data_IF_950512405930
#
_entry.id   IF_950512405930
#
_cell.length_a   1.000
_cell.length_b   1.000
_cell.length_c   1.000
_cell.angle_alpha   90.00
_cell.angle_beta   90.00
_cell.angle_gamma   90.00
#
_symmetry.space_group_name_H-M   'P 1'
#
loop_
_entity.id
_entity.type
_entity.pdbx_description
1 polymer ?
#
# COMPACT_ATOMS: atom_id res chain seq x y z
N UNK A 1 30.06 48.44 0.13
CA UNK A 1 28.56 47.99 0.62
C UNK A 1 28.06 46.79 -0.33
N UNK A 2 28.69 46.75 -1.50
CA UNK A 2 28.07 45.12 -2.78
C UNK A 2 28.38 44.10 -1.69
N UNK A 3 29.17 43.61 -1.35
CA UNK A 3 29.72 42.13 -1.17
C UNK A 3 28.87 41.79 0.21
N UNK A 4 28.42 42.58 0.96
CA UNK A 4 27.46 42.17 1.91
C UNK A 4 25.97 41.79 1.62
N UNK A 5 25.42 42.28 0.26
CA UNK A 5 24.17 41.80 -0.69
C UNK A 5 24.48 40.56 -0.98
N UNK A 6 25.59 40.48 -1.40
CA UNK A 6 26.03 38.84 -1.81
C UNK A 6 25.97 37.47 -0.94
N UNK A 7 26.61 37.84 -0.10
CA UNK A 7 26.25 37.22 1.01
C UNK A 7 25.09 36.65 1.82
N UNK A 8 24.20 38.25 2.13
CA UNK A 8 22.25 37.75 2.20
C UNK A 8 22.00 37.14 1.38
N UNK A 9 22.54 37.30 0.36
CA UNK A 9 21.43 36.42 -1.09
C UNK A 9 21.56 34.97 -0.83
N UNK A 10 23.03 34.69 -1.34
CA UNK A 10 23.68 33.55 -0.81
C UNK A 10 23.18 32.44 0.41
N UNK A 11 22.93 33.09 2.11
CA UNK A 11 22.57 32.54 3.23
C UNK A 11 21.32 32.54 2.69
N UNK A 12 20.32 33.42 2.16
CA UNK A 12 18.63 32.89 1.82
C UNK A 12 18.69 31.97 0.66
N UNK A 13 19.46 31.73 -0.06
CA UNK A 13 19.49 31.04 -0.97
C UNK A 13 19.28 29.01 -0.44
N UNK A 14 20.64 29.24 0.36
CA UNK A 14 20.98 27.88 1.42
C UNK A 14 19.94 27.74 2.14
N UNK A 15 19.27 28.86 3.28
CA UNK A 15 18.45 28.73 4.04
C UNK A 15 17.16 28.23 3.36
N UNK A 16 16.92 28.62 2.23
CA UNK A 16 15.77 28.32 1.22
C UNK A 16 15.59 26.87 0.29
N UNK A 17 17.17 26.25 0.03
CA UNK A 17 17.75 24.78 -0.04
C UNK A 17 17.58 24.20 1.56
N UNK A 18 17.95 24.64 2.10
CA UNK A 18 17.69 23.45 3.75
C UNK A 18 16.55 23.53 4.36
N UNK A 19 15.28 24.58 3.88
CA UNK A 19 13.88 24.28 4.23
C UNK A 19 13.62 23.28 3.30
N UNK A 20 13.93 23.58 2.01
CA UNK A 20 13.42 22.58 1.31
C UNK A 20 14.03 21.03 1.37
N UNK A 21 15.10 20.74 2.15
CA UNK A 21 15.19 19.60 2.82
C UNK A 21 14.53 19.05 3.73
N UNK A 22 14.82 19.82 4.76
CA UNK A 22 14.03 19.36 5.98
C UNK A 22 12.58 19.17 5.76
N UNK A 23 11.62 19.35 5.31
CA UNK A 23 10.41 19.30 5.01
C UNK A 23 9.99 17.97 3.28
N UNK A 24 11.26 16.94 3.32
CA UNK A 24 11.15 16.04 2.75
C UNK A 24 9.94 15.01 3.35
N UNK A 25 10.14 14.72 4.53
CA UNK A 25 9.20 13.32 5.30
C UNK A 25 7.90 14.31 6.04
N UNK A 26 7.03 12.72 5.23
CA UNK A 26 5.63 13.29 5.57
C UNK A 26 4.72 13.14 4.20
N UNK A 27 3.64 13.00 4.41
CA UNK A 27 2.50 13.58 3.01
C UNK A 27 2.57 15.05 3.15
N UNK A 28 1.98 14.98 2.06
CA UNK A 28 1.70 16.14 1.37
C UNK A 28 0.55 15.89 -0.24
N UNK A 29 -0.26 16.68 -0.37
CA UNK A 29 -1.44 16.46 -1.34
C UNK A 29 -0.62 16.36 -2.68
N UNK A 30 0.49 17.27 -3.12
CA UNK A 30 1.15 17.29 -3.88
C UNK A 30 1.79 16.25 -4.74
N UNK A 31 2.40 15.33 -4.03
CA UNK A 31 2.53 14.10 -3.75
C UNK A 31 1.57 13.11 -4.19
N UNK A 32 0.52 12.68 -3.62
CA UNK A 32 -0.69 12.39 -4.27
C UNK A 32 -1.18 13.19 -5.73
N UNK A 33 -1.28 14.25 -6.11
CA UNK A 33 -1.67 14.46 -6.97
C UNK A 33 -1.12 13.96 -8.65
N UNK A 34 -2.23 13.74 -9.40
CA UNK A 34 -1.79 12.81 -10.72
C UNK A 34 -2.32 14.44 -11.92
N UNK A 35 -1.44 14.65 -12.86
CA UNK A 35 -2.39 14.85 -14.37
C UNK A 35 -2.80 13.88 -15.63
N UNK A 36 -2.69 12.40 -14.68
CA UNK A 36 -3.07 11.04 -15.33
C UNK A 36 -4.18 11.32 -15.89
N UNK A 37 -4.51 11.28 -17.21
CA UNK A 37 -5.69 11.08 -18.19
C UNK A 37 -6.59 9.84 -18.08
N UNK A 38 -7.80 10.21 -17.50
CA UNK A 38 -8.67 8.76 -17.21
C UNK A 38 -8.25 7.43 -18.30
N UNK A 39 -8.08 5.87 -17.83
CA UNK A 39 -8.13 5.33 -18.93
C UNK A 39 -8.48 3.89 -18.44
N UNK A 40 -9.48 3.68 -19.71
CA UNK A 40 -10.63 2.32 -19.23
C UNK A 40 -9.71 0.95 -18.98
N UNK A 41 -8.53 0.70 -19.42
CA UNK A 41 -8.12 -0.27 -18.60
C UNK A 41 -7.66 -0.17 -16.96
N UNK A 42 -7.84 0.49 -16.49
CA UNK A 42 -7.73 1.13 -15.45
C UNK A 42 -9.33 1.46 -14.83
N UNK A 43 -10.52 1.18 -15.40
CA UNK A 43 -11.76 1.50 -15.13
C UNK A 43 -11.94 0.34 -14.03
N UNK A 44 -12.79 0.38 -13.44
CA UNK A 44 -13.57 -1.29 -12.58
C UNK A 44 -15.44 -1.08 -12.83
N UNK A 45 -15.86 -2.09 -12.73
CA UNK A 45 -17.29 -1.89 -12.23
C UNK A 45 -17.66 -1.32 -11.60
N UNK A 46 -18.70 -0.43 -11.73
CA UNK A 46 -19.55 0.08 -10.94
C UNK A 46 -19.83 -0.72 -9.59
N UNK A 47 -19.45 -0.11 -8.11
CA UNK A 47 -19.87 -1.38 -7.12
C UNK A 47 -21.63 -1.07 -7.18
N UNK A 48 -22.50 -2.48 -6.57
CA UNK A 48 -23.44 -2.59 -5.94
C UNK A 48 -23.86 -1.43 -5.30
N UNK A 49 -25.18 -1.18 -4.91
CA UNK A 49 -26.01 -0.49 -4.39
C UNK A 49 -25.28 -0.25 -2.93
N UNK A 50 -25.73 -1.84 -2.53
CA UNK A 50 -25.33 -2.17 -1.36
C UNK A 50 -23.59 -2.04 -0.82
N UNK A 51 -23.16 -2.14 -1.58
CA UNK A 51 -21.22 -1.89 -1.86
C UNK A 51 -20.92 -0.21 -1.85
N UNK A 52 -21.54 0.42 -2.91
CA UNK A 52 -21.52 1.57 -2.90
C UNK A 52 -21.64 2.65 -1.22
N UNK A 53 -22.85 2.04 -1.24
CA UNK A 53 -23.39 2.59 0.63
C UNK A 53 -22.02 2.10 1.94
N UNK A 54 -21.89 1.19 2.04
CA UNK A 54 -21.02 0.81 2.45
C UNK A 54 -19.31 1.36 2.30
N UNK A 55 -18.89 1.09 1.30
CA UNK A 55 -17.58 2.66 0.94
C UNK A 55 -17.94 3.96 0.87
N UNK A 56 -19.13 4.34 0.69
CA UNK A 56 -19.35 5.90 1.29
C UNK A 56 -19.53 6.02 2.62
N UNK A 57 -20.07 4.77 3.58
CA UNK A 57 -19.83 5.20 5.04
C UNK A 57 -18.56 4.99 5.65
N UNK A 58 -17.64 3.93 5.16
CA UNK A 58 -16.48 3.87 5.41
C UNK A 58 -15.38 5.07 5.16
N UNK A 59 -15.29 5.62 4.18
CA UNK A 59 -15.27 7.14 3.35
C UNK A 59 -15.65 8.20 4.42
N UNK A 60 -16.41 8.14 4.65
CA UNK A 60 -17.24 9.32 5.92
C UNK A 60 -16.60 9.61 7.41
N UNK A 61 -15.89 8.52 7.45
CA UNK A 61 -14.82 8.54 8.59
C UNK A 61 -13.86 9.51 8.39
N UNK A 62 -13.21 9.85 9.40
CA UNK A 62 -11.44 10.52 9.43
C UNK A 62 -10.70 9.50 9.69
N UNK A 63 -9.65 9.81 8.80
CA UNK A 63 -8.43 8.89 8.94
C UNK A 63 -7.35 9.24 9.23
N UNK A 64 -6.90 9.13 9.97
CA UNK A 64 -5.31 8.98 10.36
C UNK A 64 -4.32 8.53 10.14
N UNK A 65 -3.04 8.93 9.73
CA UNK A 65 -1.49 8.46 8.92
C UNK A 65 -1.36 7.49 9.70
N UNK A 66 -1.11 6.14 9.14
CA UNK A 66 -0.42 5.10 9.68
C UNK A 66 0.66 4.54 9.29
N UNK A 67 1.37 5.28 8.10
CA UNK A 67 2.68 4.99 7.63
C UNK A 67 2.99 5.66 6.33
N UNK A 68 3.85 4.76 5.71
CA UNK A 68 4.26 5.01 4.21
C UNK A 68 5.03 3.58 3.78
N UNK A 69 5.11 3.54 2.51
CA UNK A 69 5.40 2.62 2.16
C UNK A 69 6.55 3.32 0.45
N UNK A 70 6.70 2.24 -0.34
CA UNK A 70 7.68 2.84 -1.36
C UNK A 70 6.97 3.28 -2.31
N UNK A 71 5.73 2.80 -2.81
CA UNK A 71 4.35 3.23 -3.54
C UNK A 71 3.23 4.04 -2.70
N UNK A 72 3.31 4.33 -1.66
CA UNK A 72 2.18 5.09 -1.09
C UNK A 72 2.04 5.36 0.33
N UNK A 73 1.08 6.71 0.56
CA UNK A 73 0.90 6.57 2.02
C UNK A 73 -0.56 5.64 2.78
N UNK A 74 0.08 5.36 3.77
CA UNK A 74 -1.44 4.65 4.26
C UNK A 74 -2.26 5.67 5.70
N UNK A 75 -2.98 5.18 5.74
CA UNK A 75 -4.07 6.22 6.57
C UNK A 75 -5.20 5.23 7.13
N UNK A 76 -5.26 5.02 8.66
CA UNK A 76 -6.23 4.07 9.02
C UNK A 76 -7.24 4.65 9.84
N UNK A 77 -8.64 4.31 9.81
CA UNK A 77 -9.86 4.97 10.15
C UNK A 77 -9.56 4.69 11.73
N UNK A 78 -10.40 5.68 12.13
CA UNK A 78 -10.18 6.15 13.70
C UNK A 78 -10.83 4.77 14.44
N UNK A 79 -11.55 3.50 13.76
CA UNK A 79 -12.23 2.63 14.65
C UNK A 79 -10.87 1.30 14.27
N UNK A 80 -9.77 1.79 13.46
CA UNK A 80 -8.78 0.76 13.64
C UNK A 80 -9.51 -0.31 12.32
N UNK A 81 -10.19 0.00 11.78
CA UNK A 81 -10.60 -1.39 10.69
C UNK A 81 -10.26 -1.39 9.22
N UNK A 82 -10.05 -0.49 8.50
CA UNK A 82 -9.61 -0.30 7.41
C UNK A 82 -8.77 0.55 6.98
N UNK A 83 -8.35 0.82 6.16
CA UNK A 83 -6.95 1.22 5.55
C UNK A 83 -7.45 1.97 4.23
N UNK A 84 -7.09 3.35 3.82
CA UNK A 84 -6.93 4.21 2.76
C UNK A 84 -5.81 4.58 2.62
N UNK A 85 -5.19 3.94 1.05
CA UNK A 85 -4.14 4.09 0.81
C UNK A 85 -3.82 5.48 -0.33
N UNK A 86 -3.09 6.17 -0.39
CA UNK A 86 -3.09 6.77 -1.82
C UNK A 86 -1.16 6.66 -2.19
N UNK A 87 -1.52 6.19 -3.57
CA UNK A 87 -0.43 6.51 -4.45
C UNK A 87 0.15 7.45 -4.36
N UNK A 88 2.16 7.17 -4.21
CA UNK A 88 2.94 8.38 -4.21
C UNK A 88 2.68 8.57 -5.85
N UNK A 89 2.06 9.49 -6.51
CA UNK A 89 1.89 10.04 -7.67
C UNK A 89 2.91 10.51 -8.24
N UNK A 90 3.63 11.85 -7.41
CA UNK A 90 5.17 11.87 -8.20
C UNK A 90 6.29 11.44 -8.37
N UNK A 91 6.38 10.21 -7.64
CA UNK A 91 6.82 9.51 -8.18
C UNK A 91 7.13 8.56 -9.41
N UNK A 92 5.50 8.38 -9.94
CA UNK A 92 5.35 8.07 -11.21
C UNK A 92 5.03 8.53 -12.17
N UNK A 93 4.61 9.67 -12.05
CA UNK A 93 4.07 11.22 -13.22
C UNK A 93 5.40 11.47 -13.36
N UNK A 94 5.91 11.95 -14.32
CA UNK A 94 7.22 13.04 -14.90
C UNK A 94 6.80 14.25 -14.35
N UNK A 95 7.85 14.82 -14.12
CA UNK A 95 8.09 16.59 -13.86
C UNK A 95 8.28 17.10 -15.31
N UNK A 96 7.76 18.41 -15.40
CA UNK A 96 8.59 18.85 -16.52
C UNK A 96 10.22 18.90 -16.95
N UNK A 97 10.87 18.69 -16.34
CA UNK A 97 12.42 18.60 -16.00
C UNK A 97 12.53 16.98 -16.44
N UNK A 98 11.87 16.08 -16.10
CA UNK A 98 12.15 14.75 -16.71
C UNK A 98 12.04 14.71 -17.96
N UNK A 99 11.03 15.23 -18.33
CA UNK A 99 11.26 15.25 -20.25
C UNK A 99 12.00 15.68 -20.72
N UNK A 100 12.96 16.14 -20.53
CA UNK A 100 14.55 16.01 -20.70
C UNK A 100 15.36 14.56 -20.93
N UNK A 101 15.10 13.78 -20.26
CA UNK A 101 15.19 12.62 -20.33
C UNK A 101 14.41 11.49 -20.61
N UNK A 102 13.51 11.17 -21.83
CA UNK A 102 12.82 10.17 -21.99
C UNK A 102 12.96 8.96 -21.54
N UNK A 103 13.94 8.05 -21.23
CA UNK A 103 14.18 6.84 -20.49
C UNK A 103 13.57 6.48 -19.52
N UNK A 104 14.33 8.17 -18.27
CA UNK A 104 13.40 8.16 -17.18
C UNK A 104 11.56 8.06 -16.99
N UNK A 105 11.06 8.57 -17.97
CA UNK A 105 10.24 9.40 -18.13
C UNK A 105 9.23 7.73 -18.50
N UNK A 106 9.58 7.03 -19.87
CA UNK A 106 9.17 5.77 -19.85
C UNK A 106 9.12 4.81 -18.39
N UNK A 107 10.20 4.97 -18.34
CA UNK A 107 10.50 4.14 -16.32
C UNK A 107 9.44 4.32 -15.58
N UNK A 108 9.76 5.34 -15.08
CA UNK A 108 8.22 5.88 -14.26
C UNK A 108 6.42 5.34 -14.64
N UNK A 109 6.36 5.74 -15.79
CA UNK A 109 4.98 5.44 -16.36
C UNK A 109 4.67 4.05 -16.70
N UNK A 110 5.79 3.07 -17.18
CA UNK A 110 5.94 1.80 -16.82
C UNK A 110 5.81 0.63 -15.85
N UNK A 111 6.31 1.88 -14.47
CA UNK A 111 5.79 1.59 -12.98
C UNK A 111 4.76 1.35 -12.57
N UNK A 112 4.18 2.47 -13.15
CA UNK A 112 2.93 2.76 -12.51
C UNK A 112 1.75 2.12 -13.21
N UNK A 113 1.94 2.27 -14.37
CA UNK A 113 1.19 0.25 -15.13
C UNK A 113 1.21 -0.67 -14.12
N UNK A 114 2.62 -1.31 -14.06
CA UNK A 114 2.93 -1.99 -13.17
C UNK A 114 2.04 -2.05 -11.94
N UNK A 115 2.19 -1.45 -11.01
CA UNK A 115 1.35 -1.10 -10.06
C UNK A 115 -0.54 -0.93 -9.91
N UNK A 116 -0.80 -0.32 -10.86
CA UNK A 116 -2.07 -0.50 -11.22
C UNK A 116 -2.56 -1.66 -11.71
N UNK A 117 -1.61 -2.10 -12.57
CA UNK A 117 -2.44 -3.54 -13.15
C UNK A 117 -2.60 -4.59 -12.37
N UNK A 118 -1.71 -4.44 -11.10
CA UNK A 118 -1.56 -5.21 -9.67
C UNK A 118 -2.66 -5.30 -9.01
N UNK A 119 -3.46 -4.26 -8.63
CA UNK A 119 -4.49 -4.01 -8.33
C UNK A 119 -5.14 -4.30 -8.91
N UNK A 120 -5.76 -4.00 -9.73
CA UNK A 120 -6.60 -4.39 -10.76
C UNK A 120 -6.61 -6.08 -10.89
N UNK A 121 -5.87 -6.44 -11.21
CA UNK A 121 -5.43 -8.00 -11.14
C UNK A 121 -6.20 -8.53 -9.64
N UNK A 122 -5.68 -8.01 -8.52
CA UNK A 122 -5.77 -8.36 -7.16
C UNK A 122 -7.33 -7.83 -7.01
N UNK A 123 -7.98 -6.70 -7.34
CA UNK A 123 -9.52 -6.52 -7.12
C UNK A 123 -10.28 -7.29 -7.70
N UNK A 124 -10.08 -8.32 -9.37
CA UNK A 124 -10.83 -8.68 -9.38
C UNK A 124 -10.66 -10.19 -9.75
N UNK A 125 -9.67 -10.94 -9.11
CA UNK A 125 -9.39 -11.72 -8.79
C UNK A 125 -9.48 -12.56 -7.69
N UNK A 126 -8.65 -11.75 -6.66
CA UNK A 126 -8.43 -12.05 -5.26
C UNK A 126 -8.68 -10.77 -4.69
N UNK A 127 -10.21 -10.98 -4.73
CA UNK A 127 -10.64 -9.15 -3.91
C UNK A 127 -10.72 -9.33 -1.70
N UNK A 128 -11.23 -11.24 -1.61
CA UNK A 128 -11.25 -11.89 -0.35
C UNK A 128 -9.76 -11.72 -0.07
N UNK A 129 -8.68 -12.91 -0.78
CA UNK A 129 -7.58 -12.77 -0.49
C UNK A 129 -6.52 -11.48 -0.07
N UNK A 130 -7.10 -10.04 -0.67
CA UNK A 130 -6.10 -9.49 -0.64
C UNK A 130 -6.88 -8.13 0.39
N UNK A 131 -8.15 -8.44 0.91
CA UNK A 131 -8.52 -7.01 1.46
C UNK A 131 -9.29 -6.13 0.57
N UNK A 132 -8.85 -6.34 -0.13
CA UNK A 132 -9.47 -4.88 -1.14
C UNK A 132 -10.83 -4.84 -1.21
N UNK A 133 -11.45 -3.60 -0.69
CA UNK A 133 -12.86 -3.27 -0.29
C UNK A 133 -13.24 -2.38 -1.97
N UNK A 134 -12.27 -1.64 -2.47
CA UNK A 134 -12.57 -0.69 -3.61
C UNK A 134 -11.18 -0.31 -4.10
N UNK A 135 -10.68 -0.05 -5.62
CA UNK A 135 -9.98 0.49 -5.76
C UNK A 135 -10.68 2.06 -6.91
N UNK A 136 -9.72 2.76 -7.06
CA UNK A 136 -10.31 3.83 -7.70
C UNK A 136 -8.80 4.59 -8.62
N UNK A 137 -8.36 3.94 -9.51
CA UNK A 137 -7.34 3.82 -10.57
C UNK A 137 -7.43 4.84 -11.14
N UNK A 138 -8.45 5.32 -11.57
CA UNK A 138 -8.87 6.28 -12.75
C UNK A 138 -9.83 7.52 -12.71
N UNK A 139 -9.32 8.68 -12.21
CA UNK A 139 -10.07 9.40 -11.71
C UNK A 139 -11.77 9.69 -12.38
N UNK A 140 -12.54 10.25 -11.56
CA UNK A 140 -14.09 10.20 -12.22
C UNK A 140 -14.70 11.16 -11.39
N UNK A 141 -16.07 11.67 -11.66
CA UNK A 141 -16.59 13.10 -11.43
C UNK A 141 -17.97 12.75 -10.43
N UNK A 142 -18.38 11.43 -9.76
CA UNK A 142 -19.58 10.42 -9.85
C UNK A 142 -19.22 9.83 -8.58
N UNK A 143 -18.08 9.56 -7.97
CA UNK A 143 -17.96 9.53 -6.31
C UNK A 143 -18.67 10.68 -5.52
N UNK A 144 -18.54 11.96 -5.83
CA UNK A 144 -18.61 12.75 -5.27
C UNK A 144 -18.31 13.05 -3.36
N UNK A 145 -17.17 12.36 -3.46
CA UNK A 145 -17.01 11.69 -1.81
C UNK A 145 -15.54 12.57 -1.91
N UNK A 146 -15.43 13.64 -0.53
CA UNK A 146 -14.51 14.05 0.35
C UNK A 146 -14.19 13.49 1.47
N UNK A 147 -12.43 13.02 1.58
CA UNK A 147 -12.40 12.55 2.97
C UNK A 147 -11.50 13.30 3.72
N UNK A 148 -11.47 13.44 5.08
CA UNK A 148 -10.60 13.78 5.60
C UNK A 148 -9.57 13.12 6.19
N UNK A 149 -8.38 13.67 6.72
CA UNK A 149 -6.85 13.06 6.79
C UNK A 149 -6.25 13.62 7.85
N UNK A 150 -5.63 12.87 8.55
CA UNK A 150 -4.50 13.88 9.58
C UNK A 150 -3.78 12.99 9.26
N UNK A 151 -2.87 13.93 9.36
CA UNK A 151 -1.20 13.47 8.81
C UNK A 151 -0.46 13.27 10.09
N UNK A 152 1.06 12.84 10.00
CA UNK A 152 1.52 12.41 11.18
C UNK A 152 2.29 13.74 11.72
N UNK A 153 2.11 14.88 11.52
CA UNK A 153 2.42 15.98 12.90
C UNK A 153 0.92 16.21 12.55
N UNK A 154 0.11 15.93 12.65
CA UNK A 154 -1.40 16.25 13.33
C UNK A 154 -2.28 17.64 12.36
N UNK A 155 -1.86 17.73 11.26
CA UNK A 155 -1.91 18.83 10.08
C UNK A 155 -3.50 18.03 9.54
N UNK A 156 -4.77 18.53 9.03
CA UNK A 156 -6.01 18.13 8.74
C UNK A 156 -5.98 18.56 7.19
N UNK A 157 -5.93 17.52 6.75
CA UNK A 157 -6.04 17.58 4.84
C UNK A 157 -7.32 16.97 4.62
N UNK A 158 -8.22 17.46 3.52
CA UNK A 158 -9.27 17.23 2.90
C UNK A 158 -8.84 17.00 1.30
N UNK A 159 -9.18 16.05 1.41
CA UNK A 159 -8.62 14.83 -0.12
C UNK A 159 -9.96 14.85 -1.03
N UNK A 160 -10.24 15.62 -2.04
CA UNK A 160 -11.35 15.25 -3.33
C UNK A 160 -11.09 13.71 -3.57
N UNK A 161 -11.61 12.53 -3.82
CA UNK A 161 -11.40 11.20 -4.21
C UNK A 161 -11.98 11.12 -5.32
N UNK A 162 -12.58 12.19 -5.95
CA UNK A 162 -12.78 12.16 -7.92
C UNK A 162 -11.91 11.94 -8.51
N UNK A 163 -10.99 13.02 -8.00
CA UNK A 163 -9.44 13.63 -8.36
C UNK A 163 -8.15 12.95 -8.17
N UNK A 164 -8.59 11.56 -7.36
CA UNK A 164 -7.23 11.08 -6.73
C UNK A 164 -7.05 9.76 -7.00
N UNK A 165 -6.19 9.07 -7.19
CA UNK A 165 -5.93 7.72 -7.29
C UNK A 165 -5.48 6.81 -5.97
N UNK A 166 -6.93 5.82 -5.35
CA UNK A 166 -6.79 5.33 -3.74
C UNK A 166 -7.06 4.10 -4.07
N UNK A 167 -6.77 3.45 -3.20
CA UNK A 167 -7.38 1.84 -2.64
C UNK A 167 -8.08 2.39 -1.42
N UNK A 168 -9.33 1.45 -1.19
CA UNK A 168 -9.52 1.32 0.31
C UNK A 168 -9.58 -0.37 0.66
N UNK A 169 -8.98 -0.81 1.40
CA UNK A 169 -8.22 -1.84 2.35
C UNK A 169 -8.97 -2.64 3.23
N UNK A 170 -9.21 -3.56 4.29
CA UNK A 170 -9.48 -4.16 5.66
C UNK A 170 -7.69 -3.59 6.19
N UNK A 171 -7.73 -3.45 6.78
CA UNK A 171 -6.73 -3.43 7.97
C UNK A 171 -6.43 -4.61 8.79
N UNK A 172 -5.16 -5.14 8.30
CA UNK A 172 -4.77 -6.80 8.80
C UNK A 172 -3.63 -6.65 10.44
N UNK A 173 -3.16 -7.46 11.07
CA UNK A 173 -2.46 -7.80 11.95
C UNK A 173 -1.61 -8.60 11.03
N UNK A 174 -0.22 -7.74 10.79
CA UNK A 174 0.92 -8.76 10.22
C UNK A 174 1.10 -9.86 11.13
N UNK A 175 1.34 -11.05 9.56
CA UNK A 175 1.97 -12.32 10.24
C UNK A 175 2.64 -12.29 10.70
N UNK A 176 3.92 -11.62 11.43
CA UNK A 176 4.98 -11.73 12.28
C UNK A 176 4.59 -11.38 13.68
N UNK A 177 3.83 -9.96 13.82
CA UNK A 177 2.97 -9.90 14.77
C UNK A 177 2.04 -10.47 15.56
N UNK A 178 1.20 -11.48 14.63
CA UNK A 178 0.30 -12.28 15.31
C UNK A 178 0.86 -13.90 15.75
N UNK A 179 2.09 -13.97 15.22
CA UNK A 179 2.83 -15.41 15.21
C UNK A 179 3.21 -15.11 16.51
N UNK A 180 3.97 -14.06 16.78
CA UNK A 180 4.57 -13.57 18.02
C UNK A 180 2.95 -13.34 19.47
N UNK A 181 2.03 -12.58 19.00
CA UNK A 181 1.33 -12.68 20.23
C UNK A 181 0.77 -14.19 20.06
N UNK A 182 0.41 -15.24 19.73
CA UNK A 182 0.07 -16.69 19.79
C UNK A 182 0.91 -17.09 20.29
N UNK A 183 2.28 -17.11 19.79
CA UNK A 183 3.56 -17.74 20.74
C UNK A 183 3.38 -17.28 22.24
N UNK A 184 3.31 -15.96 22.79
CA UNK A 184 3.68 -15.55 23.92
C UNK A 184 2.54 -15.93 24.80
N UNK A 185 1.08 -16.39 24.15
CA UNK A 185 -0.20 -16.81 24.56
C UNK A 185 0.17 -18.27 24.97
N UNK A 186 1.02 -19.07 24.13
CA UNK A 186 1.18 -20.47 24.12
C UNK A 186 0.77 -21.17 23.34
N UNK A 187 -0.39 -20.49 22.39
CA UNK A 187 -1.33 -20.73 21.77
C UNK A 187 -0.45 -21.59 20.29
N UNK A 188 0.31 -22.78 20.59
CA UNK A 188 0.87 -23.55 19.05
C UNK A 188 0.01 -23.96 18.22
N UNK A 189 -1.36 -24.20 18.21
CA UNK A 189 -2.16 -24.23 17.77
C UNK A 189 -2.44 -23.44 16.51
N UNK A 190 -2.93 -22.52 17.23
CA UNK A 190 -3.00 -21.12 16.45
C UNK A 190 -1.57 -20.86 15.53
N UNK A 191 -0.40 -20.88 16.11
CA UNK A 191 0.41 -20.53 15.65
C UNK A 191 0.65 -21.44 13.98
N UNK A 192 0.73 -22.85 14.10
CA UNK A 192 0.49 -23.63 12.78
C UNK A 192 -0.98 -23.65 11.92
N UNK A 193 -2.16 -23.19 12.48
CA UNK A 193 -2.95 -23.11 11.86
C UNK A 193 -2.72 -21.35 10.57
N UNK A 194 -2.19 -20.44 11.83
CA UNK A 194 -2.19 -19.04 11.13
C UNK A 194 -0.83 -19.18 9.69
N UNK A 195 -0.22 -20.36 9.92
CA UNK A 195 1.26 -20.20 9.24
C UNK A 195 0.32 -21.12 7.64
N UNK A 196 -0.13 -22.17 8.19
CA UNK A 196 -1.06 -22.63 7.01
C UNK A 196 -1.77 -22.37 6.23
N UNK A 197 -2.58 -21.01 7.00
CA UNK A 197 -3.35 -20.15 6.66
C UNK A 197 -2.74 -19.44 5.06
N UNK A 198 -1.93 -18.76 5.74
CA UNK A 198 -1.21 -18.34 5.05
C UNK A 198 -0.30 -18.73 3.36
N UNK A 199 0.51 -20.32 3.65
CA UNK A 199 0.74 -21.13 2.53
C UNK A 199 -0.47 -21.07 1.89
N UNK A 200 -1.52 -21.45 2.36
CA UNK A 200 -2.38 -21.83 1.43
C UNK A 200 -2.91 -20.45 0.91
N UNK A 201 -3.16 -19.61 1.24
CA UNK A 201 -3.14 -18.17 0.56
C UNK A 201 -2.32 -17.56 -0.52
N UNK A 202 -1.02 -18.26 -0.51
CA UNK A 202 0.00 -18.21 -1.61
C UNK A 202 -0.44 -19.37 -2.59
N UNK A 203 -0.63 -20.21 -2.42
CA UNK A 203 -0.92 -21.66 -3.24
C UNK A 203 -1.84 -21.39 -3.90
N UNK A 204 -3.31 -20.69 -3.59
CA UNK A 204 -4.61 -20.29 -4.02
C UNK A 204 -4.32 -19.63 -4.85
N UNK A 205 -3.04 -18.26 -5.25
CA UNK A 205 -2.86 -17.48 -6.75
C UNK A 205 -1.92 -18.32 -7.09
N UNK A 206 -1.34 -19.11 -7.08
CA UNK A 206 0.23 -19.75 -7.61
C UNK A 206 -0.81 -20.52 -8.60
N UNK A 207 -1.58 -21.25 -8.03
CA UNK A 207 -2.75 -22.44 -8.69
C UNK A 207 -3.51 -21.92 -10.05
N UNK A 208 -3.92 -20.25 -9.52
CA UNK A 208 -4.48 -19.51 -10.77
C UNK A 208 -3.34 -19.30 -11.76
N UNK A 209 -1.90 -19.30 -11.40
CA UNK A 209 -1.52 -18.78 -12.88
C UNK A 209 -0.81 -18.02 -12.45
N UNK A 210 -0.62 -17.07 -11.46
CA UNK A 210 -0.50 -15.62 -11.29
C UNK A 210 0.85 -15.70 -9.77
N UNK A 211 1.27 -14.46 -10.16
CA UNK A 211 2.93 -14.52 -9.17
C UNK A 211 3.08 -12.90 -8.71
N UNK A 212 3.89 -12.89 -7.69
CA UNK A 212 4.43 -11.88 -7.39
C UNK A 212 5.92 -11.64 -7.50
N UNK A 213 6.07 -10.19 -7.59
CA UNK A 213 8.04 -10.04 -7.71
C UNK A 213 7.66 -9.05 -6.15
N UNK A 214 7.42 -8.97 -5.35
CA UNK A 214 7.58 -8.39 -4.04
C UNK A 214 7.97 -9.60 -3.30
N UNK A 215 8.93 -9.41 -2.61
CA UNK A 215 9.50 -10.70 -1.70
C UNK A 215 9.54 -10.70 -0.28
N UNK A 216 9.16 -9.38 0.04
CA UNK A 216 8.45 -9.00 1.77
C UNK A 216 7.67 -9.65 2.00
N UNK A 217 7.95 -10.77 2.96
CA UNK A 217 6.92 -11.73 3.63
C UNK A 217 6.67 -10.78 5.03
N UNK A 218 7.49 -10.33 5.44
CA UNK A 218 7.29 -8.99 6.86
C UNK A 218 5.58 -8.64 6.66
N UNK A 219 5.84 -7.94 5.77
CA UNK A 219 4.76 -6.43 5.71
C UNK A 219 3.91 -7.18 4.43
N UNK A 220 3.75 -8.36 3.94
CA UNK A 220 2.84 -8.00 2.56
C UNK A 220 1.50 -9.43 2.80
N UNK A 221 2.16 -9.70 4.04
CA UNK A 221 0.95 -11.03 5.04
C UNK A 221 0.25 -10.56 5.82
N UNK A 222 -0.83 -10.81 6.20
CA UNK A 222 -1.80 -10.56 7.67
C UNK A 222 -3.20 -11.38 7.67
N UNK A 223 -3.32 -10.90 8.89
CA UNK A 223 -4.76 -11.34 9.30
C UNK A 223 -5.98 -10.18 9.29
N UNK A 224 -6.82 -10.70 8.88
CA UNK A 224 -8.20 -9.75 9.48
C UNK A 224 -9.21 -10.44 9.93
N UNK A 225 -9.19 -10.41 11.71
CA UNK A 225 -9.59 -11.92 12.54
C UNK A 225 -8.55 -13.25 11.42
N UNK A 226 -9.59 -14.09 11.52
CA UNK A 226 -8.86 -15.22 11.19
C UNK A 226 -8.19 -15.50 9.95
N UNK A 227 -8.83 -14.57 8.67
CA UNK A 227 -8.93 -14.61 7.18
C UNK A 227 -8.00 -14.05 6.96
N UNK A 228 -6.35 -14.94 6.09
CA UNK A 228 -4.84 -14.45 5.77
C UNK A 228 -5.52 -13.63 4.61
N UNK A 229 -5.03 -12.80 4.61
CA UNK A 229 -4.85 -11.63 3.29
C UNK A 229 -3.50 -11.62 3.05
N UNK A 230 -3.49 -11.34 2.02
CA UNK A 230 -2.24 -10.51 1.01
C UNK A 230 -2.10 -8.85 1.04
N UNK A 231 -1.31 -8.20 1.72
CA UNK A 231 -0.94 -6.90 1.54
C UNK A 231 0.07 -6.35 0.22
N UNK A 232 0.28 -4.97 -0.12
CA UNK A 232 0.85 -4.27 -1.09
C UNK A 232 0.60 -5.58 -2.64
N UNK A 233 -0.21 -5.93 -2.97
CA UNK A 233 -0.37 -6.76 -4.51
C UNK A 233 -0.05 -5.67 -5.66
N UNK A 234 1.11 -4.45 -5.26
CA UNK A 234 1.08 -3.56 -6.48
C UNK A 234 2.36 -4.36 -7.53
N UNK A 235 2.78 -5.53 -7.47
CA UNK A 235 3.17 -6.53 -8.31
C UNK A 235 3.19 -7.70 -8.53
N UNK A 236 1.54 -8.27 -8.21
CA UNK A 236 1.44 -9.17 -8.89
C UNK A 236 1.27 -9.00 -10.42
N UNK A 237 1.15 -10.19 -10.91
CA UNK A 237 0.99 -10.38 -12.16
C UNK A 237 0.63 -11.58 -12.77
N UNK A 238 -0.21 -12.15 -14.02
CA UNK A 238 -0.24 -13.17 -14.71
C UNK A 238 0.65 -13.87 -15.27
N UNK A 239 1.15 -14.91 -14.86
CA UNK A 239 2.31 -16.02 -15.02
C UNK A 239 3.13 -16.47 -13.96
N UNK A 240 3.88 -17.64 -14.26
CA UNK A 240 3.97 -18.62 -12.78
C UNK A 240 5.59 -17.76 -12.56
N UNK A 241 5.75 -18.42 -11.40
CA UNK A 241 7.31 -18.01 -10.89
C UNK A 241 7.24 -18.70 -10.34
N UNK A 242 8.10 -19.70 -10.17
CA UNK A 242 8.57 -20.86 -9.25
C UNK A 242 9.43 -20.47 -7.85
N UNK A 243 9.19 -21.26 -6.86
CA UNK A 243 9.56 -21.21 -5.83
C UNK A 243 8.67 -20.16 -4.99
N UNK A 244 7.72 -19.27 -5.31
CA UNK A 244 7.06 -18.58 -4.50
C UNK A 244 6.56 -19.01 -2.97
N UNK A 245 5.90 -19.61 -3.22
CA UNK A 245 5.85 -21.01 -2.25
C UNK A 245 6.78 -21.11 -1.08
N UNK A 246 7.63 -21.92 -1.34
CA UNK A 246 9.23 -22.31 -1.22
C UNK A 246 9.72 -20.59 -0.54
N UNK A 247 9.54 -19.40 -0.93
CA UNK A 247 10.06 -18.29 -0.09
C UNK A 247 9.69 -18.05 0.60
N UNK A 248 8.24 -18.26 1.29
CA UNK A 248 7.12 -17.39 2.22
C UNK A 248 7.75 -18.49 3.14
N UNK A 249 7.42 -19.94 3.32
CA UNK A 249 7.68 -21.29 4.05
C UNK A 249 9.26 -20.76 4.44
N UNK A 250 10.43 -20.38 3.51
CA UNK A 250 11.64 -20.24 4.38
C UNK A 250 11.60 -19.24 5.15
N UNK A 251 10.87 -17.83 4.95
CA UNK A 251 10.92 -16.79 5.80
C UNK A 251 10.20 -16.89 6.78
N UNK A 252 9.44 -17.84 7.10
CA UNK A 252 8.70 -18.20 8.50
C UNK A 252 9.21 -19.11 9.33
N UNK A 253 9.79 -19.88 8.36
CA UNK A 253 10.45 -21.12 8.86
C UNK A 253 11.98 -19.93 9.57
N UNK A 254 12.58 -19.50 9.17
CA UNK A 254 14.04 -18.26 9.55
C UNK A 254 12.78 -17.71 10.75
N UNK A 255 11.61 -16.97 10.59
CA UNK A 255 11.34 -16.37 11.76
C UNK A 255 11.07 -17.53 13.02
N UNK A 256 10.81 -18.13 12.54
CA UNK A 256 10.59 -19.50 13.67
C UNK A 256 12.08 -19.96 14.56
N UNK A 257 13.08 -20.01 13.92
CA UNK A 257 14.13 -20.36 14.24
C UNK A 257 14.57 -19.36 15.26
N UNK A 258 14.52 -18.01 14.91
CA UNK A 258 14.83 -16.99 15.61
C UNK A 258 14.17 -16.41 17.12
N UNK A 259 12.83 -17.08 16.95
CA UNK A 259 12.05 -16.50 18.14
C UNK A 259 11.89 -17.82 18.85
N UNK A 260 12.69 -18.72 18.59
CA UNK A 260 13.53 -20.18 19.66
C UNK A 260 11.52 -21.33 19.30
N UNK A 261 11.09 -21.35 18.28
CA UNK A 261 10.02 -22.05 17.98
C UNK A 261 11.02 -23.54 17.16
N UNK A 262 11.82 -24.09 18.22
CA UNK A 262 12.47 -25.47 17.95
C UNK A 262 11.02 -26.55 18.34
N UNK A 263 11.19 -27.81 17.42
CA UNK A 263 10.51 -28.65 17.10
C UNK A 263 10.51 -29.49 18.34
N UNK A 264 11.51 -29.31 19.36
CA UNK A 264 11.11 -29.68 20.48
C UNK A 264 10.71 -29.36 21.93
N UNK A 265 9.09 -30.11 21.79
CA UNK A 265 8.46 -30.15 22.81
C UNK A 265 6.90 -31.13 22.12
N UNK A 266 7.01 -31.79 21.35
CA UNK A 266 6.01 -33.42 21.05
C UNK A 266 6.56 -34.34 22.10
N UNK A 267 6.07 -34.45 23.38
CA UNK A 267 5.21 -35.54 24.19
C UNK A 267 3.88 -35.53 23.67
#
# INVERSE_FOLDING_TARGET
MARRKYIILFLLLTAGLWVKFSSSEGFSEDKIASSLAPSPAWSIDRPSAEEQQKIQAILASRFKFLGEGAQSFAFETEDGKYVLKFFKMRRFTPSIADHLCPHVVRRRLKNLRWVFNGYKIAYEKFRQDTGLIFIHLAKTYHLNQKVQLLDAAGKEHTIDLDKTEFILQEKAELIFDRLAHLQQQGDREGVQSSIRAILDLVQRRVDQGYADRDKAVSNNFGFVEDRPIQLDVGRLYQGSKEGQLMHVKKRIERWQQENHFTKDQSN
#
